data_IF_701747657495
#
_entry.id   IF_701747657495
#
_cell.length_a   1.000
_cell.length_b   1.000
_cell.length_c   1.000
_cell.angle_alpha   90.00
_cell.angle_beta   90.00
_cell.angle_gamma   90.00
#
_symmetry.space_group_name_H-M   'P 1'
#
loop_
_entity.id
_entity.type
_entity.pdbx_description
1 polymer ?
#
# COMPACT_ATOMS: atom_id res chain seq x y z
N UNK A 1 11.59 30.96 -6.03
CA UNK A 1 10.35 30.10 -6.33
C UNK A 1 10.01 29.16 -5.58
N UNK A 2 8.43 29.17 -4.73
CA UNK A 2 8.51 28.08 -3.49
C UNK A 2 7.16 27.05 -4.13
N UNK A 3 7.27 26.06 -4.06
CA UNK A 3 6.50 25.07 -4.44
C UNK A 3 6.59 23.74 -3.94
N UNK A 4 5.81 22.86 -3.58
CA UNK A 4 5.64 20.77 -3.84
C UNK A 4 6.19 21.06 -2.30
N UNK A 5 4.85 21.43 -1.48
CA UNK A 5 5.19 20.08 -0.46
C UNK A 5 3.55 20.16 0.24
N UNK A 6 2.58 21.22 -0.34
CA UNK A 6 1.53 20.98 -0.14
C UNK A 6 0.03 19.31 -0.86
N UNK A 7 0.42 19.54 -2.26
CA UNK A 7 -0.01 18.48 -2.88
C UNK A 7 -0.12 17.59 -2.57
N UNK A 8 0.68 16.20 -1.93
CA UNK A 8 0.50 15.41 -1.72
C UNK A 8 -0.13 14.68 -0.47
N UNK A 9 -0.49 16.17 0.79
CA UNK A 9 -0.93 15.94 1.86
C UNK A 9 -2.28 16.28 1.46
N UNK A 10 -2.89 16.68 0.86
CA UNK A 10 -4.14 16.84 -0.04
C UNK A 10 -4.38 15.96 -1.10
N UNK A 11 -3.93 14.97 -1.51
CA UNK A 11 -4.27 14.13 -2.44
C UNK A 11 -4.76 13.08 -1.42
N UNK A 12 -3.98 12.55 0.08
CA UNK A 12 -4.26 11.73 0.72
C UNK A 12 -5.41 11.65 1.47
N UNK A 13 -5.44 12.47 1.85
CA UNK A 13 -6.89 13.07 2.53
C UNK A 13 -8.31 13.21 1.89
N UNK A 14 -8.15 13.74 0.59
CA UNK A 14 -9.03 13.67 -0.81
C UNK A 14 -9.88 12.11 -1.04
N UNK A 15 -8.24 11.72 -1.16
CA UNK A 15 -7.89 9.74 -1.24
C UNK A 15 -9.24 9.49 -0.27
N UNK A 16 -8.76 9.09 1.02
CA UNK A 16 -9.87 8.87 2.27
C UNK A 16 -11.11 9.46 2.46
N UNK A 17 -11.28 10.32 2.24
CA UNK A 17 -13.03 11.01 2.54
C UNK A 17 -13.39 10.16 0.84
N UNK A 18 -12.88 10.49 -0.18
CA UNK A 18 -13.99 9.52 -1.05
C UNK A 18 -13.86 8.01 -1.19
N UNK A 19 -12.89 7.04 -0.32
CA UNK A 19 -13.03 6.23 -0.02
C UNK A 19 -13.68 5.85 1.42
N UNK A 20 -14.41 6.60 2.12
CA UNK A 20 -15.08 6.71 3.18
C UNK A 20 -16.44 6.70 2.62
N UNK A 21 -17.05 7.66 1.85
CA UNK A 21 -17.89 7.86 0.98
C UNK A 21 -18.68 6.54 0.15
N UNK A 22 -17.70 5.85 -0.35
CA UNK A 22 -18.30 5.03 -1.56
C UNK A 22 -18.52 3.34 -0.17
N UNK A 23 -17.38 3.38 0.62
CA UNK A 23 -17.91 2.58 1.62
C UNK A 23 -18.87 2.73 2.64
N UNK A 24 -19.52 3.92 2.38
CA UNK A 24 -20.81 4.01 3.12
C UNK A 24 -22.09 3.56 2.17
N UNK A 25 -21.47 3.81 0.53
CA UNK A 25 -22.61 3.69 -0.35
C UNK A 25 -22.43 2.03 -0.34
N UNK A 26 -21.88 1.36 -0.72
CA UNK A 26 -21.48 0.26 -0.25
C UNK A 26 -21.91 -0.89 0.67
N UNK A 27 -21.60 -0.30 1.88
CA UNK A 27 -22.72 -0.93 3.13
C UNK A 27 -24.03 -0.72 2.42
N UNK A 28 -24.30 -0.20 2.12
CA UNK A 28 -25.98 0.40 2.31
C UNK A 28 -26.78 -1.16 0.80
N UNK A 29 -25.74 -1.24 -0.08
CA UNK A 29 -26.21 -2.20 -1.03
C UNK A 29 -25.81 -3.77 -0.52
N UNK A 30 -25.12 -3.94 0.67
CA UNK A 30 -24.52 -5.29 1.28
C UNK A 30 -25.75 -5.91 1.54
N UNK A 31 -26.81 -4.93 2.17
CA UNK A 31 -27.93 -6.12 2.69
C UNK A 31 -28.61 -6.84 2.14
N UNK A 32 -28.18 -6.96 0.32
CA UNK A 32 -29.02 -7.66 -0.73
C UNK A 32 -28.75 -9.17 -0.16
N UNK A 33 -27.68 -9.58 -0.45
CA UNK A 33 -27.12 -11.08 -0.44
C UNK A 33 -25.54 -11.40 -0.14
N UNK A 34 -25.71 -12.29 0.57
CA UNK A 34 -24.14 -12.48 0.49
C UNK A 34 -23.34 -12.71 -0.26
N UNK A 35 -23.53 -13.14 -1.42
CA UNK A 35 -22.38 -13.15 -2.38
C UNK A 35 -21.92 -11.56 -3.15
N UNK A 36 -23.00 -9.94 -3.00
CA UNK A 36 -22.88 -8.64 -2.67
C UNK A 36 -21.74 -8.44 -1.78
N UNK A 37 -22.14 -8.84 -0.52
CA UNK A 37 -21.62 -8.73 1.15
C UNK A 37 -19.80 -9.24 0.95
N UNK A 38 -19.29 -10.16 0.36
CA UNK A 38 -18.72 -10.87 0.33
C UNK A 38 -17.48 -10.13 -0.97
N UNK A 39 -18.17 -9.68 -1.66
CA UNK A 39 -17.43 -8.75 -2.49
C UNK A 39 -17.24 -7.37 -2.15
N UNK A 40 -18.17 -6.72 -1.23
CA UNK A 40 -18.09 -5.70 -0.06
C UNK A 40 -16.67 -5.50 0.62
N UNK A 41 -16.58 -6.74 1.42
CA UNK A 41 -15.77 -6.95 2.16
C UNK A 41 -14.28 -6.74 1.56
N UNK A 42 -14.20 -7.67 0.64
CA UNK A 42 -13.55 -7.90 -0.39
C UNK A 42 -12.48 -6.48 -0.54
N UNK A 43 -13.68 -6.00 -1.20
CA UNK A 43 -13.54 -4.10 -1.66
C UNK A 43 -12.45 -4.05 -0.50
N UNK A 44 -13.17 -3.46 0.18
CA UNK A 44 -12.73 -2.79 1.45
C UNK A 44 -11.63 -3.65 1.98
N UNK A 45 -10.97 -4.50 2.14
CA UNK A 45 -10.16 -4.84 2.39
C UNK A 45 -8.61 -4.67 1.46
N UNK A 46 -9.30 -4.47 0.39
CA UNK A 46 -8.29 -4.47 -0.29
C UNK A 46 -8.12 -2.93 -0.83
N UNK A 47 -8.81 -2.38 -0.23
CA UNK A 47 -8.70 -0.66 -0.07
C UNK A 47 -7.87 -0.32 1.27
N UNK A 48 -7.84 -0.94 1.80
CA UNK A 48 -7.14 -0.44 3.53
C UNK A 48 -5.68 -0.89 3.02
N UNK A 49 -5.65 -2.02 2.26
CA UNK A 49 -4.34 -2.69 1.92
C UNK A 49 -3.64 -1.85 0.70
N UNK A 50 -3.98 -1.32 -0.22
CA UNK A 50 -3.53 -0.80 -0.88
C UNK A 50 -3.21 1.10 -0.28
N UNK A 51 -4.04 1.26 0.67
CA UNK A 51 -3.60 2.58 1.56
C UNK A 51 -2.44 2.09 2.39
N UNK A 52 -2.60 1.23 3.10
CA UNK A 52 -1.22 0.84 3.59
C UNK A 52 -0.03 1.00 2.70
N UNK A 53 -0.02 0.48 1.38
CA UNK A 53 1.01 0.53 0.79
C UNK A 53 1.29 1.97 0.32
N UNK A 54 0.58 2.23 -0.07
CA UNK A 54 0.67 4.41 -0.48
C UNK A 54 1.30 4.81 0.84
N UNK A 55 0.84 4.75 1.96
CA UNK A 55 1.48 5.31 2.96
C UNK A 55 2.68 4.83 3.19
N UNK A 56 3.27 3.81 2.85
CA UNK A 56 4.98 2.96 2.92
C UNK A 56 5.65 3.62 1.67
N UNK A 57 4.62 4.31 0.64
CA UNK A 57 5.79 4.81 -0.42
C UNK A 57 5.28 6.34 -0.32
N UNK A 58 4.97 6.86 0.20
CA UNK A 58 4.35 8.64 -0.40
C UNK A 58 4.92 8.88 0.99
N UNK A 59 4.83 8.08 2.44
CA UNK A 59 5.11 9.11 3.66
C UNK A 59 6.41 8.36 4.36
N UNK A 60 7.35 7.10 3.59
CA UNK A 60 8.57 6.88 4.16
C UNK A 60 9.72 6.99 3.31
N UNK A 61 9.42 6.19 1.34
CA UNK A 61 10.06 5.79 0.57
C UNK A 61 10.75 6.68 0.03
N UNK A 62 9.67 7.72 -0.52
CA UNK A 62 9.53 9.13 -1.15
C UNK A 62 9.91 10.08 -0.25
N UNK A 63 9.52 10.85 0.76
CA UNK A 63 10.38 11.64 1.62
C UNK A 63 12.10 11.14 1.75
N UNK A 64 12.63 9.72 2.11
CA UNK A 64 13.84 9.46 2.29
C UNK A 64 14.61 9.34 0.67
N UNK A 65 13.93 9.54 -0.73
CA UNK A 65 14.72 9.51 -1.50
C UNK A 65 14.70 11.40 -2.04
N UNK A 66 13.86 12.12 -0.68
CA UNK A 66 13.92 13.59 -1.45
C UNK A 66 15.31 14.20 -1.07
N UNK A 67 15.82 15.28 -1.97
CA UNK A 67 16.76 16.15 -1.89
C UNK A 67 17.05 16.79 -0.81
N UNK A 68 15.40 17.19 -0.15
CA UNK A 68 15.37 18.24 0.61
C UNK A 68 15.45 17.49 2.30
N UNK A 69 15.37 16.05 2.42
CA UNK A 69 15.71 15.55 3.89
C UNK A 69 16.52 15.77 4.09
N UNK A 70 16.27 15.93 5.48
CA UNK A 70 17.87 16.19 6.36
C UNK A 70 18.09 14.82 7.09
N UNK A 71 17.61 13.56 6.64
CA UNK A 71 18.31 12.72 6.51
C UNK A 71 19.40 11.98 5.43
N UNK A 72 20.23 12.40 5.89
CA UNK A 72 21.60 11.35 5.04
C UNK A 72 21.41 10.28 4.89
N UNK A 73 20.97 9.50 3.47
CA UNK A 73 20.27 8.29 3.12
C UNK A 73 20.73 8.02 1.71
N UNK A 74 21.57 7.38 1.56
CA UNK A 74 21.97 6.62 0.16
C UNK A 74 20.51 6.79 -0.13
N UNK A 75 20.08 7.11 -1.40
CA UNK A 75 18.86 6.65 -2.45
C UNK A 75 19.11 5.37 -2.61
N UNK A 76 20.23 4.58 -3.12
CA UNK A 76 20.13 3.16 -3.75
C UNK A 76 19.79 2.57 -1.93
N UNK A 77 20.18 2.76 -0.81
CA UNK A 77 20.02 2.32 0.44
C UNK A 77 18.48 2.08 0.46
N UNK A 78 17.54 3.63 0.45
CA UNK A 78 16.60 3.33 -0.19
C UNK A 78 15.50 2.63 -0.57
N UNK A 79 16.09 2.59 -1.95
CA UNK A 79 16.06 1.28 -3.10
C UNK A 79 16.10 0.18 -2.85
N UNK A 80 16.79 -0.48 -1.91
CA UNK A 80 17.15 -1.87 -1.53
C UNK A 80 16.13 -1.78 -0.06
N UNK A 81 15.70 -1.20 0.44
CA UNK A 81 14.84 -1.38 1.32
C UNK A 81 13.45 -1.35 0.90
N UNK A 82 12.89 -0.18 -0.25
CA UNK A 82 11.75 -0.51 -0.59
C UNK A 82 11.33 -1.97 -1.60
N UNK A 83 12.19 -2.01 -2.03
CA UNK A 83 12.31 -2.82 -3.15
C UNK A 83 11.49 -3.94 -3.55
N UNK A 84 10.63 -3.70 -4.67
CA UNK A 84 9.58 -4.56 -5.27
C UNK A 84 7.94 -4.20 -4.66
N UNK A 85 8.15 -2.96 -3.30
CA UNK A 85 6.97 -2.24 -2.77
C UNK A 85 6.03 -1.47 -3.89
N UNK A 86 7.11 -0.52 -4.90
CA UNK A 86 6.50 0.02 -5.57
C UNK A 86 5.33 -0.25 -6.79
N UNK A 87 6.05 -1.72 -6.87
CA UNK A 87 5.41 -2.42 -8.20
C UNK A 87 4.31 -3.06 -7.43
N UNK A 88 4.55 -3.50 -5.94
CA UNK A 88 3.55 -4.96 -5.55
C UNK A 88 2.07 -3.42 -5.23
N UNK A 89 2.70 -1.68 -4.69
CA UNK A 89 1.14 -1.14 -5.13
C UNK A 89 0.44 -1.20 -6.30
N UNK A 90 1.30 -0.89 -7.58
CA UNK A 90 0.55 -0.14 -8.63
C UNK A 90 0.04 -1.65 -9.16
N UNK A 91 0.71 -2.49 -8.60
CA UNK A 91 -0.53 -4.25 -9.11
C UNK A 91 -1.89 -4.12 -8.27
N UNK A 92 -1.76 -3.65 -7.21
CA UNK A 92 -3.08 -3.55 -6.13
C UNK A 92 -3.88 -2.65 -6.51
N UNK A 93 -3.61 -1.07 -6.83
CA UNK A 93 -4.10 -0.06 -7.06
C UNK A 93 -4.79 -0.87 -8.65
N UNK A 94 -4.20 -1.10 -9.73
CA UNK A 94 -4.80 -1.64 -10.69
C UNK A 94 -5.94 -2.51 -10.17
N UNK A 95 -6.12 -3.41 -9.05
CA UNK A 95 -6.83 -4.30 -9.10
C UNK A 95 -8.00 -3.74 -7.98
N UNK A 96 -7.81 -2.96 -7.53
CA UNK A 96 -8.94 -2.02 -6.40
C UNK A 96 -9.62 -0.88 -7.38
N UNK A 97 -9.15 -0.78 -8.51
CA UNK A 97 -9.80 0.46 -9.63
C UNK A 97 -10.30 -0.87 -9.95
N UNK A 98 -10.40 -2.47 -10.46
CA UNK A 98 -11.17 -2.79 -11.31
C UNK A 98 -12.46 -3.68 -10.65
N UNK A 99 -12.06 -3.54 -9.06
CA UNK A 99 -13.08 -3.76 -8.49
C UNK A 99 -13.49 -2.93 -7.94
N UNK A 100 -13.48 -1.49 -7.94
CA UNK A 100 -14.58 -0.20 -8.05
C UNK A 100 -15.43 -0.15 -9.24
N UNK A 101 -14.52 -0.54 -10.25
CA UNK A 101 -15.59 -0.36 -11.62
C UNK A 101 -16.60 -1.48 -11.37
N UNK A 102 -16.50 -2.59 -11.14
CA UNK A 102 -17.55 -3.38 -10.83
C UNK A 102 -18.52 -2.86 -10.17
N UNK A 103 -17.95 -2.78 -8.85
CA UNK A 103 -19.30 -2.34 -7.77
C UNK A 103 -19.75 -1.23 -8.21
N UNK A 104 -19.36 -0.30 -8.88
CA UNK A 104 -20.02 0.99 -9.41
C UNK A 104 -21.22 0.37 -10.12
N UNK A 105 -21.20 -1.22 -10.92
CA UNK A 105 -22.12 -0.96 -11.75
C UNK A 105 -22.99 -2.84 -11.44
N UNK A 106 -22.51 -2.90 -9.84
CA UNK A 106 -23.12 -4.24 -9.25
C UNK A 106 -24.17 -4.73 -9.14
N UNK A 107 -24.63 -6.10 -10.42
CA UNK A 107 -25.82 -6.69 -10.47
C UNK A 107 -26.02 -8.24 -10.15
N UNK A 108 -26.98 -8.80 -10.17
CA UNK A 108 -26.68 -10.40 -10.15
C UNK A 108 -26.18 -10.96 -10.89
N UNK A 109 -25.52 -10.38 -12.49
CA UNK A 109 -24.91 -11.19 -13.36
C UNK A 109 -23.23 -10.97 -13.52
N UNK A 110 -22.88 -10.13 -12.41
CA UNK A 110 -21.49 -9.83 -12.82
C UNK A 110 -20.59 -10.72 -11.81
N UNK A 111 -19.59 -11.27 -12.14
CA UNK A 111 -18.24 -12.40 -11.84
C UNK A 111 -17.30 -11.03 -11.19
N UNK A 112 -16.74 -11.31 -10.49
CA UNK A 112 -15.17 -10.71 -10.17
C UNK A 112 -14.09 -11.63 -10.08
N UNK A 113 -13.87 -13.45 -10.69
CA UNK A 113 -13.33 -14.22 -10.50
C UNK A 113 -12.24 -13.68 -12.14
N UNK A 114 -12.65 -13.24 -12.72
CA UNK A 114 -12.10 -12.82 -13.88
C UNK A 114 -10.86 -11.94 -13.89
N UNK A 115 -11.55 -11.04 -12.63
CA UNK A 115 -10.60 -9.55 -12.33
C UNK A 115 -9.64 -10.41 -11.48
N UNK A 116 -9.61 -11.54 -10.89
CA UNK A 116 -8.04 -11.69 -9.94
C UNK A 116 -7.43 -12.94 -11.66
N UNK A 117 -8.02 -13.42 -12.23
CA UNK A 117 -7.50 -14.29 -12.91
C UNK A 117 -6.44 -13.14 -13.97
N UNK A 118 -6.85 -11.74 -14.15
CA UNK A 118 -6.45 -10.83 -15.33
C UNK A 118 -5.18 -10.40 -14.51
N UNK A 119 -5.04 -10.04 -12.94
CA UNK A 119 -4.18 -9.41 -12.60
C UNK A 119 -3.04 -10.89 -11.83
N UNK A 120 -3.85 -11.69 -11.45
CA UNK A 120 -2.72 -12.61 -10.68
C UNK A 120 -2.07 -13.32 -11.29
N UNK A 121 -2.77 -14.00 -12.24
CA UNK A 121 -2.53 -15.28 -13.08
C UNK A 121 -1.41 -15.06 -13.72
N UNK A 122 -0.89 -13.63 -14.32
CA UNK A 122 0.36 -13.69 -14.52
C UNK A 122 1.62 -14.02 -14.45
N UNK A 123 2.71 -14.81 -14.79
CA UNK A 123 3.97 -15.30 -14.06
C UNK A 123 4.86 -13.94 -13.96
N UNK A 124 4.34 -12.62 -13.95
CA UNK A 124 4.75 -11.21 -13.50
C UNK A 124 5.24 -11.10 -12.06
N UNK A 125 3.87 -11.23 -11.66
CA UNK A 125 3.11 -10.85 -10.07
C UNK A 125 3.92 -11.90 -9.66
N UNK A 126 3.92 -13.18 -9.78
CA UNK A 126 4.77 -13.98 -9.25
C UNK A 126 6.13 -13.46 -9.34
N UNK A 127 6.88 -13.35 -9.91
CA UNK A 127 7.98 -12.84 -9.74
C UNK A 127 8.04 -11.76 -9.02
N UNK A 128 7.28 -10.72 -9.36
CA UNK A 128 7.48 -9.34 -8.58
C UNK A 128 7.42 -10.34 -7.06
N UNK A 129 6.92 -10.82 -6.33
CA UNK A 129 6.17 -11.51 -5.11
C UNK A 129 7.59 -11.88 -4.52
N UNK A 130 8.00 -13.04 -5.63
CA UNK A 130 9.11 -13.62 -5.25
C UNK A 130 10.55 -12.82 -4.67
N UNK A 131 10.81 -12.02 -5.61
CA UNK A 131 11.64 -10.72 -5.39
C UNK A 131 11.73 -10.09 -4.36
N UNK A 132 9.96 -9.56 -4.11
CA UNK A 132 10.02 -9.06 -2.45
C UNK A 132 10.58 -9.97 -1.47
N UNK A 133 9.72 -11.24 -0.94
CA UNK A 133 10.15 -12.25 -0.36
C UNK A 133 11.52 -12.26 -0.28
N UNK A 134 12.43 -12.44 -1.10
CA UNK A 134 14.11 -13.04 -1.35
C UNK A 134 14.48 -11.34 -1.24
N UNK A 135 14.22 -10.39 -0.82
CA UNK A 135 14.58 -9.50 -0.22
C UNK A 135 13.82 -8.99 1.17
N UNK A 136 13.15 -9.42 1.60
CA UNK A 136 12.47 -9.32 3.01
C UNK A 136 13.64 -9.05 3.77
N UNK A 137 14.66 -10.31 4.37
CA UNK A 137 15.34 -10.28 4.99
C UNK A 137 16.62 -9.45 4.87
N UNK A 138 17.11 -9.29 3.34
CA UNK A 138 18.43 -7.87 3.29
C UNK A 138 17.64 -6.35 3.66
N UNK A 139 16.38 -5.97 3.33
CA UNK A 139 15.35 -4.91 3.85
C UNK A 139 15.48 -4.65 5.69
N UNK A 140 15.09 -5.69 6.17
CA UNK A 140 14.98 -5.85 7.67
C UNK A 140 16.81 -5.55 8.37
N UNK A 141 17.42 -6.26 7.80
CA UNK A 141 19.17 -5.66 8.13
C UNK A 141 19.73 -4.31 7.68
N UNK A 142 19.42 -4.37 6.76
CA UNK A 142 19.22 -2.89 6.07
C UNK A 142 18.72 -1.57 7.12
N UNK A 143 17.46 -1.65 7.18
CA UNK A 143 16.68 -0.97 8.26
C UNK A 143 17.20 -1.01 9.66
N UNK A 144 17.97 -1.91 10.51
CA UNK A 144 18.46 -2.19 11.36
C UNK A 144 19.73 -1.43 11.71
N UNK A 145 20.36 -1.89 10.24
CA UNK A 145 21.48 -1.09 10.37
C UNK A 145 21.69 0.45 10.37
N UNK A 146 21.11 1.09 9.37
CA UNK A 146 20.99 2.65 9.55
C UNK A 146 20.22 3.12 10.58
N UNK A 147 19.18 2.28 10.90
CA UNK A 147 18.67 2.88 12.35
C UNK A 147 19.90 3.12 13.76
N UNK A 148 20.91 2.10 13.42
CA UNK A 148 21.95 1.82 14.64
C UNK A 148 23.27 3.12 14.01
N UNK A 149 23.48 3.49 12.55
CA UNK A 149 24.52 4.08 12.02
C UNK A 149 23.95 5.72 11.75
N UNK A 150 23.15 5.69 11.95
CA UNK A 150 22.53 7.28 11.27
C UNK A 150 21.21 7.24 12.55
N UNK A 151 21.45 8.24 13.40
CA UNK A 151 19.98 8.41 14.61
C UNK A 151 18.95 9.56 13.69
N UNK A 152 19.51 10.35 12.66
CA UNK A 152 18.50 11.18 11.42
C UNK A 152 17.32 10.44 11.00
N UNK A 153 18.21 9.09 10.52
CA UNK A 153 17.52 7.99 9.96
C UNK A 153 16.16 7.18 10.95
N UNK A 154 16.68 6.84 12.44
CA UNK A 154 16.26 6.50 13.26
C UNK A 154 14.49 7.76 13.90
N UNK A 155 15.09 9.04 13.77
CA UNK A 155 14.51 9.78 14.32
C UNK A 155 13.30 9.80 13.88
N UNK A 156 13.68 9.78 12.06
CA UNK A 156 12.74 10.00 11.03
C UNK A 156 11.56 8.89 10.70
N UNK A 157 11.90 8.04 11.25
CA UNK A 157 10.77 6.81 11.47
C UNK A 157 10.04 6.87 12.72
N UNK A 158 10.68 7.21 13.43
CA UNK A 158 10.03 7.24 14.86
C UNK A 158 8.77 8.68 14.93
N UNK A 159 9.03 9.65 13.76
CA UNK A 159 8.70 10.68 13.80
C UNK A 159 7.35 10.14 12.69
N UNK A 160 7.44 9.42 11.65
CA UNK A 160 6.41 8.76 10.88
C UNK A 160 5.64 7.92 11.30
N UNK A 161 6.33 7.01 12.11
CA UNK A 161 5.68 5.73 13.09
C UNK A 161 4.34 6.48 14.27
N UNK A 162 4.66 7.45 14.97
CA UNK A 162 3.73 8.74 15.43
C UNK A 162 2.82 8.99 14.71
N UNK A 163 2.81 9.52 13.49
CA UNK A 163 2.47 10.41 12.89
C UNK A 163 1.03 9.60 12.46
N UNK A 164 1.63 8.52 12.34
CA UNK A 164 0.58 7.60 11.52
C UNK A 164 -0.38 6.31 12.51
N UNK A 165 -0.61 6.88 13.81
CA UNK A 165 -0.71 6.33 14.90
C UNK A 165 -0.53 4.64 15.10
N UNK A 166 1.00 4.80 15.52
CA UNK A 166 1.40 3.05 15.85
C UNK A 166 0.68 1.90 15.14
N UNK A 167 0.54 2.28 14.18
CA UNK A 167 0.51 0.79 13.02
C UNK A 167 1.81 0.85 12.54
N UNK A 168 2.58 -0.14 13.64
CA UNK A 168 3.50 -0.91 13.42
C UNK A 168 5.11 -0.49 12.89
N UNK A 169 6.10 -0.88 12.98
CA UNK A 169 7.35 -0.07 12.68
C UNK A 169 7.29 -0.62 11.34
N UNK A 170 8.48 0.17 10.42
CA UNK A 170 8.75 -0.49 8.76
C UNK A 170 8.41 -2.32 9.01
N UNK A 171 9.35 -2.80 9.68
CA UNK A 171 9.28 -3.92 9.92
C UNK A 171 8.13 -5.05 9.67
N UNK A 172 7.25 -4.80 10.68
CA UNK A 172 5.87 -5.16 10.94
C UNK A 172 4.59 -4.46 9.03
N UNK A 173 5.09 -3.16 8.63
CA UNK A 173 4.47 -2.99 7.41
C UNK A 173 4.74 -3.72 6.61
N UNK A 174 6.24 -4.33 6.02
CA UNK A 174 6.25 -5.63 5.27
C UNK A 174 5.80 -6.53 5.36
N UNK A 175 4.95 -7.20 6.34
CA UNK A 175 4.76 -8.61 6.90
C UNK A 175 3.26 -8.66 6.31
N UNK A 176 2.42 -7.41 5.81
CA UNK A 176 1.30 -7.51 5.85
C UNK A 176 0.82 -7.93 3.85
N UNK A 177 2.47 -8.06 3.38
CA UNK A 177 1.88 -8.45 1.85
C UNK A 177 1.65 -9.92 1.67
N UNK A 178 2.56 -10.50 2.84
CA UNK A 178 2.58 -12.20 3.00
C UNK A 178 1.10 -12.52 3.29
N UNK A 179 0.26 -12.29 4.07
CA UNK A 179 -1.14 -12.83 4.56
C UNK A 179 -2.41 -12.94 3.92
N UNK A 180 -2.18 -12.35 2.13
CA UNK A 180 -3.49 -12.40 1.97
C UNK A 180 -2.53 -12.85 0.47
N UNK A 181 -2.14 -14.52 0.28
CA UNK A 181 -2.25 -15.18 -0.39
C UNK A 181 -3.54 -15.73 -0.08
N UNK A 182 -4.86 -16.34 -0.69
CA UNK A 182 -5.76 -16.49 -0.67
C UNK A 182 -5.28 -17.82 0.00
N UNK A 183 -6.27 -18.34 0.95
CA UNK A 183 -6.63 -20.29 1.34
C UNK A 183 -7.63 -20.18 0.15
#
# INVERSE_FOLDING_TARGET
>A
MYGTSSDSEEDLDEFKRTSTLSNTFYQSIAESDTRTHIVIELYNTEQSYVESLQIIVQKYMNPLKNSDCEVMIDTQIVDDIFYMVPSILNIHEGFLEELKKRLDCWNSNQIIGDAFNNVFSCGAVLEIYSNFVNNLSKARDTIRNCCSTQPSFAKFLEVQAKEHKGKLPLDNLLIKPIQKFPK
#
